data_IF_623386828330
#
_entry.id   IF_623386828330
#
_cell.length_a   1.000
_cell.length_b   1.000
_cell.length_c   1.000
_cell.angle_alpha   90.00
_cell.angle_beta   90.00
_cell.angle_gamma   90.00
#
_symmetry.space_group_name_H-M   'P 1'
#
loop_
_entity.id
_entity.type
_entity.pdbx_description
1 polymer ?
#
# COMPACT_ATOMS: atom_id res chain seq x y z
N UNK A 1 55.14 -16.10 17.34
CA UNK A 1 55.09 -15.00 16.23
C UNK A 1 53.69 -14.48 15.90
N UNK A 2 53.35 -13.49 17.21
CA UNK A 2 51.92 -13.62 17.71
C UNK A 2 51.30 -12.21 17.78
N UNK A 3 52.20 -11.10 17.35
CA UNK A 3 51.61 -9.84 17.74
C UNK A 3 50.73 -9.11 16.08
N UNK A 4 51.22 -9.75 14.86
CA UNK A 4 50.59 -9.31 13.82
C UNK A 4 49.76 -9.89 13.51
N UNK A 5 48.87 -10.86 14.11
CA UNK A 5 48.02 -11.55 13.61
C UNK A 5 47.01 -10.79 14.20
N UNK A 6 47.05 -10.41 15.39
CA UNK A 6 45.93 -9.85 16.65
C UNK A 6 46.20 -8.32 16.23
N UNK A 7 46.78 -7.11 15.50
CA UNK A 7 47.00 -5.70 15.27
C UNK A 7 46.02 -6.19 13.67
N UNK A 8 46.27 -7.15 12.82
CA UNK A 8 44.90 -7.22 11.71
C UNK A 8 43.27 -7.29 11.81
N UNK A 9 43.41 -8.47 12.85
CA UNK A 9 42.15 -8.70 13.43
C UNK A 9 41.00 -8.38 14.27
N UNK A 10 41.56 -7.05 15.03
CA UNK A 10 41.60 -5.88 15.59
C UNK A 10 40.98 -4.53 14.41
N UNK A 11 41.54 -4.24 13.34
CA UNK A 11 41.98 -3.69 12.39
C UNK A 11 40.35 -4.02 11.84
N UNK A 12 40.56 -5.19 10.99
CA UNK A 12 38.97 -5.58 10.55
C UNK A 12 37.93 -5.38 10.85
N UNK A 13 38.05 -5.72 12.76
CA UNK A 13 36.69 -5.93 13.20
C UNK A 13 36.60 -4.21 13.62
N UNK A 14 37.47 -3.19 13.46
CA UNK A 14 37.05 -1.70 13.68
C UNK A 14 36.45 -1.24 12.34
N UNK A 15 36.76 -1.88 11.17
CA UNK A 15 36.42 -1.58 9.61
C UNK A 15 35.26 -1.83 9.35
N UNK A 16 34.72 -3.22 10.38
CA UNK A 16 33.73 -3.91 10.06
C UNK A 16 32.51 -2.80 10.60
N UNK A 17 32.81 -2.77 11.84
CA UNK A 17 31.93 -2.37 12.80
C UNK A 17 31.68 -1.11 12.02
N UNK A 18 32.45 0.27 11.56
CA UNK A 18 32.59 1.20 10.98
C UNK A 18 31.71 1.04 9.62
N UNK A 19 32.22 -0.23 8.56
CA UNK A 19 31.02 -0.21 7.72
C UNK A 19 29.04 -0.78 8.25
N UNK A 20 29.27 -1.60 9.03
CA UNK A 20 27.87 -1.43 9.98
C UNK A 20 27.59 -0.31 10.48
N UNK A 21 28.35 0.83 10.77
CA UNK A 21 27.61 1.98 11.60
C UNK A 21 27.55 2.86 10.13
N UNK A 22 28.12 3.01 9.41
CA UNK A 22 27.95 3.55 7.82
C UNK A 22 27.15 3.11 7.13
N UNK A 23 26.46 1.60 7.17
CA UNK A 23 25.38 0.69 6.83
C UNK A 23 24.20 1.32 7.44
N UNK A 24 24.36 1.49 8.92
CA UNK A 24 23.19 1.97 9.60
C UNK A 24 23.20 3.73 9.78
N UNK A 25 23.76 4.22 8.52
CA UNK A 25 23.77 6.13 8.88
C UNK A 25 23.67 6.37 7.38
N UNK A 26 22.26 5.49 6.65
CA UNK A 26 21.39 6.72 5.94
C UNK A 26 20.41 6.07 6.22
N UNK A 27 19.09 7.05 6.34
CA UNK A 27 17.90 7.32 6.47
C UNK A 27 17.23 7.71 7.46
N UNK A 28 17.90 8.78 8.14
CA UNK A 28 17.15 10.56 8.20
C UNK A 28 16.62 11.29 7.48
N UNK A 29 15.52 10.40 6.68
CA UNK A 29 14.28 11.33 5.81
C UNK A 29 13.77 11.50 6.29
N UNK A 30 13.87 12.67 7.16
CA UNK A 30 12.57 13.80 7.38
C UNK A 30 12.14 13.89 5.54
N UNK A 31 11.57 12.73 4.95
CA UNK A 31 10.98 13.05 3.75
C UNK A 31 9.57 13.45 4.22
N UNK A 32 9.09 14.96 3.48
CA UNK A 32 7.98 15.14 3.35
C UNK A 32 7.81 14.39 2.91
N UNK A 33 6.75 13.55 3.59
CA UNK A 33 5.96 12.56 2.98
C UNK A 33 4.85 13.35 1.45
N UNK A 34 5.40 13.86 0.77
CA UNK A 34 4.74 14.34 -0.65
C UNK A 34 4.34 12.88 -1.19
N UNK A 35 3.16 12.62 -1.32
CA UNK A 35 2.19 11.54 -2.27
C UNK A 35 2.43 11.93 -3.71
N UNK A 36 3.33 13.03 -3.93
CA UNK A 36 4.16 12.94 -5.37
C UNK A 36 4.43 11.87 -6.33
N UNK A 37 5.53 10.95 -5.40
CA UNK A 37 5.64 9.61 -6.24
C UNK A 37 5.43 8.50 -5.91
N UNK A 38 5.46 7.80 -6.61
CA UNK A 38 4.73 5.82 -6.82
C UNK A 38 5.59 5.32 -5.45
N UNK A 39 6.67 5.58 -5.68
CA UNK A 39 7.11 5.16 -4.84
C UNK A 39 7.29 5.08 -2.98
N UNK A 40 7.27 6.60 -2.87
CA UNK A 40 6.81 7.07 -1.68
C UNK A 40 5.44 6.68 -1.15
N UNK A 41 4.64 6.63 -1.94
CA UNK A 41 3.00 5.96 -2.18
C UNK A 41 2.80 4.57 -1.57
N UNK A 42 4.15 3.83 -2.21
CA UNK A 42 4.13 2.37 -2.05
C UNK A 42 4.32 2.34 -0.43
N UNK A 43 5.52 2.68 0.21
CA UNK A 43 6.33 3.15 1.27
C UNK A 43 5.00 3.13 2.22
N UNK A 44 4.72 4.08 2.05
CA UNK A 44 3.10 4.61 2.90
C UNK A 44 2.36 3.63 3.13
N UNK A 45 2.32 3.17 1.96
CA UNK A 45 0.61 2.12 2.08
C UNK A 45 1.23 1.08 2.45
N UNK A 46 2.18 0.19 2.38
CA UNK A 46 2.92 -0.65 3.04
C UNK A 46 2.47 -0.32 5.13
N UNK A 47 2.84 0.68 5.33
CA UNK A 47 2.77 0.93 6.78
C UNK A 47 1.66 1.27 7.43
N UNK A 48 0.58 1.42 6.26
CA UNK A 48 -1.06 2.12 6.89
C UNK A 48 -1.65 1.20 7.06
N UNK A 49 -2.32 0.47 7.98
CA UNK A 49 -3.02 -0.32 8.34
C UNK A 49 -2.53 -1.50 8.08
N UNK A 50 -3.82 -2.74 8.27
CA UNK A 50 -3.77 -3.93 7.86
C UNK A 50 -3.50 -4.44 6.71
N UNK A 51 -2.67 -5.86 6.52
CA UNK A 51 -2.45 -6.39 5.21
C UNK A 51 -2.85 -7.45 4.91
N UNK A 52 -2.81 -8.01 3.63
CA UNK A 52 -2.97 -9.42 3.44
C UNK A 52 -2.46 -9.81 1.88
N UNK A 53 -3.36 -10.92 1.47
CA UNK A 53 -3.71 -11.24 -0.05
C UNK A 53 -3.51 -10.22 -1.34
N UNK A 54 -4.78 -9.17 -0.53
CA UNK A 54 -4.81 -7.75 -1.26
C UNK A 54 -4.96 -7.13 -0.67
N UNK A 55 -4.47 -5.64 -0.58
CA UNK A 55 -4.45 -4.60 0.30
C UNK A 55 -4.50 -3.78 -0.99
N UNK A 56 -5.43 -2.32 -0.23
CA UNK A 56 -5.61 -1.30 -1.32
C UNK A 56 -5.69 -0.31 -0.04
N UNK A 57 -4.58 0.78 -0.08
CA UNK A 57 -4.78 2.21 0.30
C UNK A 57 -4.94 3.42 -0.45
N UNK A 58 -6.14 4.53 -0.26
CA UNK A 58 -6.35 5.51 -0.89
C UNK A 58 -5.36 6.45 0.33
N UNK A 59 -4.60 7.15 0.10
CA UNK A 59 -3.91 8.48 0.21
C UNK A 59 -4.40 10.03 0.18
N UNK A 60 -4.44 11.15 0.80
CA UNK A 60 -4.05 12.38 0.25
C UNK A 60 -4.00 13.25 1.19
N UNK A 61 -3.72 14.10 0.43
CA UNK A 61 -3.03 15.59 1.35
C UNK A 61 -4.00 16.55 1.45
N UNK A 62 -4.94 17.01 1.36
CA UNK A 62 -6.05 17.53 1.21
C UNK A 62 -7.11 17.64 2.48
N UNK A 63 -7.73 18.80 3.41
CA UNK A 63 -8.87 18.55 3.97
C UNK A 63 -10.13 18.19 3.23
N UNK A 64 -10.72 17.12 4.00
CA UNK A 64 -12.03 16.52 3.32
C UNK A 64 -12.35 14.78 3.44
N UNK A 65 -13.07 14.67 3.56
CA UNK A 65 -13.87 13.00 3.39
C UNK A 65 -13.66 12.59 2.06
N UNK A 66 -12.73 11.45 1.96
CA UNK A 66 -12.14 10.67 1.06
C UNK A 66 -12.58 8.89 1.05
N UNK A 67 -13.64 8.38 0.40
CA UNK A 67 -14.23 6.85 0.64
C UNK A 67 -13.39 6.35 0.05
N UNK A 68 -12.79 5.14 0.19
CA UNK A 68 -12.52 3.77 -0.56
C UNK A 68 -13.51 3.22 -0.45
N UNK A 69 -14.18 2.56 -1.95
CA UNK A 69 -14.78 2.04 -2.31
C UNK A 69 -14.52 0.42 -3.00
N UNK A 70 -15.00 -0.64 -2.32
CA UNK A 70 -14.36 -2.13 -3.43
C UNK A 70 -15.66 -2.75 -3.60
N UNK A 71 -15.81 -2.95 -4.74
CA UNK A 71 -17.04 -4.03 -5.12
C UNK A 71 -16.16 -5.66 -4.97
N UNK A 72 -16.65 -6.36 -4.29
CA UNK A 72 -16.02 -7.97 -4.19
C UNK A 72 -16.99 -8.65 -5.33
N UNK A 73 -16.05 -10.16 -5.70
CA UNK A 73 -16.48 -10.86 -6.59
C UNK A 73 -18.19 -11.16 -6.52
N UNK A 74 -18.57 -11.30 -5.16
CA UNK A 74 -19.70 -11.83 -4.13
C UNK A 74 -21.20 -11.10 -4.46
N UNK A 75 -20.18 -9.79 -5.12
CA UNK A 75 -21.34 -8.36 -4.97
C UNK A 75 -21.71 -7.65 -4.14
N UNK A 76 -20.87 -7.97 -2.62
CA UNK A 76 -20.46 -7.44 -1.93
C UNK A 76 -19.39 -6.02 -1.79
N UNK A 77 -20.43 -4.48 -1.54
CA UNK A 77 -18.93 -3.63 -1.88
C UNK A 77 -18.41 -3.35 -0.33
N UNK A 78 -17.43 -3.60 0.15
CA UNK A 78 -16.67 -3.06 1.37
C UNK A 78 -16.24 -1.33 0.82
N UNK A 79 -16.91 -0.73 2.09
CA UNK A 79 -16.32 1.16 2.42
C UNK A 79 -17.00 1.03 3.68
N UNK A 80 -16.99 2.53 4.15
CA UNK A 80 -17.62 3.12 5.34
C UNK A 80 -18.45 2.00 5.77
N UNK A 81 -19.86 2.24 5.39
CA UNK A 81 -20.97 1.35 5.58
C UNK A 81 -20.89 0.27 5.72
N UNK A 82 -20.12 -0.73 5.34
CA UNK A 82 -19.99 -2.23 5.35
C UNK A 82 -18.44 -2.37 5.61
N UNK A 83 -17.92 -2.46 6.87
CA UNK A 83 -16.42 -2.15 6.84
C UNK A 83 -15.57 -3.39 7.02
N UNK A 84 -16.80 -5.01 7.18
CA UNK A 84 -16.27 -6.06 7.39
C UNK A 84 -17.10 -7.07 6.75
N UNK A 85 -16.07 -7.93 5.76
CA UNK A 85 -16.46 -9.89 5.67
C UNK A 85 -15.57 -10.68 6.24
N UNK A 86 -16.38 -11.33 6.92
CA UNK A 86 -15.68 -12.76 7.69
C UNK A 86 -15.55 -13.53 6.84
N UNK A 87 -15.90 -13.87 6.17
CA UNK A 87 -16.03 -15.17 5.12
C UNK A 87 -14.67 -14.44 4.13
N UNK A 88 -14.15 -13.38 3.62
CA UNK A 88 -13.19 -13.26 3.18
C UNK A 88 -12.01 -12.70 3.85
N UNK A 89 -12.33 -12.07 5.13
CA UNK A 89 -11.32 -11.70 6.26
C UNK A 89 -11.28 -10.33 5.46
N UNK A 90 -11.94 -9.92 5.25
CA UNK A 90 -11.88 -8.16 4.30
C UNK A 90 -12.22 -7.46 5.54
N UNK A 91 -11.58 -5.81 5.34
CA UNK A 91 -11.67 -4.78 6.43
C UNK A 91 -11.35 -3.92 6.01
N UNK A 92 -12.53 -2.94 6.56
CA UNK A 92 -11.98 -1.75 6.50
C UNK A 92 -11.49 -0.91 8.09
N UNK A 93 -9.79 -0.61 7.76
CA UNK A 93 -9.54 -0.79 9.15
C UNK A 93 -8.88 0.67 9.65
N UNK A 94 -8.53 1.80 8.42
CA UNK A 94 -8.24 2.91 8.66
C UNK A 94 -9.36 3.57 7.71
N UNK A 95 -9.73 4.96 8.27
CA UNK A 95 -10.66 5.71 7.69
C UNK A 95 -10.52 6.86 8.32
N UNK A 96 -9.81 7.81 7.44
CA UNK A 96 -9.82 9.51 8.28
C UNK A 96 -10.44 10.16 7.30
N UNK A 97 -11.77 10.99 7.96
CA UNK A 97 -12.33 11.61 7.39
C UNK A 97 -12.40 13.01 8.27
N UNK A 98 -11.24 13.77 8.58
CA UNK A 98 -10.89 14.90 8.45
C UNK A 98 -10.35 15.06 7.16
N UNK A 99 -9.05 14.19 6.90
CA UNK A 99 -8.24 14.31 5.54
C UNK A 99 -7.00 15.47 6.03
N UNK A 100 -6.65 15.83 5.44
CA UNK A 100 -5.40 16.58 5.68
C UNK A 100 -3.80 15.63 5.26
N UNK A 101 -2.90 16.13 5.59
CA UNK A 101 -1.41 15.47 5.03
C UNK A 101 -1.12 14.04 5.80
N UNK A 102 -1.10 13.10 4.91
CA UNK A 102 -1.07 12.14 5.40
C UNK A 102 -2.00 10.81 5.93
N UNK A 103 -3.29 12.08 5.23
CA UNK A 103 -4.81 11.03 5.20
C UNK A 103 -4.24 9.71 4.55
N UNK A 104 -5.42 8.54 5.14
CA UNK A 104 -5.55 7.25 4.35
C UNK A 104 -6.86 6.69 4.54
N UNK A 105 -7.33 6.01 4.16
CA UNK A 105 -8.32 5.07 4.05
C UNK A 105 -7.38 3.53 3.60
N UNK A 106 -7.44 2.53 4.34
CA UNK A 106 -6.86 1.02 3.79
C UNK A 106 -8.48 -0.24 4.30
N UNK A 107 -8.40 -0.46 2.54
CA UNK A 107 -8.96 -1.91 3.09
C UNK A 107 -8.18 -3.28 2.70
N UNK A 108 -8.16 -4.05 3.21
CA UNK A 108 -7.54 -5.33 3.10
C UNK A 108 -8.19 -6.66 3.12
N UNK A 109 -8.05 -7.72 2.52
CA UNK A 109 -8.33 -9.33 2.69
C UNK A 109 -7.24 -10.12 2.75
N UNK A 110 -7.37 -10.94 4.22
CA UNK A 110 -6.54 -12.05 4.31
C UNK A 110 -6.89 -13.14 3.68
N UNK A 111 -8.04 -13.55 3.07
CA UNK A 111 -8.44 -14.84 2.27
C UNK A 111 -9.54 -14.36 1.10
N UNK A 112 -9.01 -13.55 0.45
CA UNK A 112 -10.04 -12.95 -0.57
C UNK A 112 -10.51 -14.33 -1.78
N UNK A 113 -11.98 -14.12 -2.22
CA UNK A 113 -12.44 -15.06 -3.33
C UNK A 113 -11.71 -14.56 -4.30
N UNK A 114 -11.40 -15.41 -5.05
CA UNK A 114 -11.03 -15.66 -6.41
C UNK A 114 -12.58 -14.93 -6.83
N UNK A 115 -11.89 -14.02 -8.07
CA UNK A 115 -13.22 -13.19 -8.79
C UNK A 115 -12.58 -11.60 -9.04
N UNK A 116 -13.61 -11.62 -9.57
CA UNK A 116 -13.23 -9.99 -9.96
C UNK A 116 -13.43 -8.74 -8.85
N UNK A 117 -12.93 -7.40 -9.01
CA UNK A 117 -12.35 -6.36 -7.76
C UNK A 117 -12.76 -5.47 -8.44
N UNK A 118 -13.27 -4.16 -7.97
CA UNK A 118 -13.59 -3.01 -8.74
C UNK A 118 -13.61 -2.45 -7.91
N UNK A 119 -12.25 -1.01 -7.92
CA UNK A 119 -11.97 -0.14 -7.09
C UNK A 119 -12.02 1.20 -7.27
N UNK A 120 -13.41 1.85 -6.36
CA UNK A 120 -13.64 3.26 -7.11
C UNK A 120 -12.79 4.41 -5.73
N UNK A 121 -13.03 5.30 -5.73
CA UNK A 121 -13.45 6.31 -4.88
C UNK A 121 -13.91 7.67 -4.90
N UNK A 122 -14.66 8.19 -3.48
CA UNK A 122 -15.63 9.02 -3.38
C UNK A 122 -15.26 9.89 -2.95
N UNK A 123 -15.11 11.36 -3.19
CA UNK A 123 -15.05 12.50 -2.34
C UNK A 123 -16.47 12.65 -2.15
N UNK A 124 -16.50 12.18 -0.82
CA UNK A 124 -17.64 12.31 -0.19
C UNK A 124 -18.50 13.72 0.89
N UNK A 125 -16.95 14.29 1.18
CA UNK A 125 -17.10 15.96 1.70
C UNK A 125 -15.89 16.63 0.93
N UNK A 126 -16.55 17.77 0.66
CA UNK A 126 -15.66 18.82 0.45
C UNK A 126 -14.99 19.69 1.60
N UNK A 127 -13.63 19.79 1.55
CA UNK A 127 -13.76 20.84 3.51
C UNK A 127 -14.14 22.11 2.80
N UNK A 128 -14.07 23.04 3.28
CA UNK A 128 -14.25 24.66 2.91
C UNK A 128 -12.57 25.25 2.60
N UNK A 129 -11.45 24.20 3.80
CA UNK A 129 -10.33 24.85 3.43
C UNK A 129 -9.67 24.31 2.06
N UNK A 130 -9.90 23.42 1.59
CA UNK A 130 -9.48 22.88 -0.18
C UNK A 130 -11.10 22.42 -0.89
N UNK A 131 -12.04 23.52 -1.25
CA UNK A 131 -13.10 24.25 -1.90
C UNK A 131 -12.77 23.42 -3.17
N UNK A 132 -11.97 23.15 -3.63
CA UNK A 132 -11.38 22.56 -5.00
C UNK A 132 -11.31 21.42 -5.29
N UNK A 133 -11.50 20.40 -4.07
CA UNK A 133 -10.74 19.29 -3.89
C UNK A 133 -9.10 19.08 -3.62
N UNK A 134 -8.42 17.84 -4.57
CA UNK A 134 -7.73 17.69 -4.69
C UNK A 134 -6.96 16.23 -5.50
N UNK A 135 -5.93 15.84 -5.54
CA UNK A 135 -5.39 14.78 -6.02
C UNK A 135 -5.31 13.79 -5.01
N UNK A 136 -5.53 12.79 -5.14
CA UNK A 136 -5.13 11.27 -4.83
C UNK A 136 -4.20 10.34 -4.99
N UNK A 137 -4.06 9.33 -4.26
CA UNK A 137 -3.82 8.05 -4.49
C UNK A 137 -3.97 7.21 -4.33
N UNK A 138 -4.05 5.78 -5.23
CA UNK A 138 -4.70 4.24 -4.65
C UNK A 138 -3.31 3.08 -5.22
N UNK A 139 -2.74 3.36 -3.62
CA UNK A 139 -1.91 1.22 -3.84
C UNK A 139 -2.80 0.41 -3.61
N UNK A 140 -2.62 -0.44 -4.54
CA UNK A 140 -3.67 -1.86 -4.91
C UNK A 140 -2.33 -3.21 -5.17
N UNK A 141 -2.43 -3.43 -3.98
CA UNK A 141 -1.81 -4.33 -3.61
C UNK A 141 -1.99 -5.78 -3.94
N UNK A 142 -1.81 -6.39 -4.79
CA UNK A 142 -2.39 -8.11 -4.73
C UNK A 142 -0.66 -9.00 -5.10
N UNK A 143 -0.96 -9.98 -4.42
CA UNK A 143 -0.35 -10.95 -4.53
C UNK A 143 1.25 -10.36 -4.08
N UNK A 144 1.36 -9.30 -3.12
CA UNK A 144 3.02 -9.14 -2.98
C UNK A 144 3.48 -7.58 -4.38
N UNK A 145 2.46 -7.60 -5.39
CA UNK A 145 3.06 -6.52 -6.39
C UNK A 145 2.03 -5.52 -5.86
N UNK A 146 2.72 -4.38 -5.96
CA UNK A 146 1.64 -2.85 -5.86
C UNK A 146 2.09 -2.46 -7.25
N UNK A 147 0.54 -1.85 -7.40
CA UNK A 147 0.72 -0.89 -8.50
C UNK A 147 -0.31 0.67 -7.72
N UNK A 148 0.79 2.07 -8.43
CA UNK A 148 -0.31 3.15 -7.91
C UNK A 148 -1.07 3.85 -9.22
N UNK A 149 -1.74 4.71 -8.54
CA UNK A 149 -3.38 4.80 -9.50
C UNK A 149 -3.44 6.50 -9.20
N UNK A 150 -3.05 7.38 -9.68
CA UNK A 150 -3.65 8.77 -9.28
C UNK A 150 -4.89 9.43 -9.78
N UNK A 151 -5.35 10.08 -9.00
CA UNK A 151 -7.14 10.34 -8.85
C UNK A 151 -7.06 11.60 -8.67
N UNK A 152 -8.08 12.75 -9.29
CA UNK A 152 -7.86 13.84 -8.58
C UNK A 152 -9.88 14.06 -8.32
N UNK A 153 -10.08 14.53 -7.57
CA UNK A 153 -11.20 14.62 -7.07
C UNK A 153 -11.95 16.49 -6.44
N UNK A 154 -12.66 16.41 -7.28
CA UNK A 154 -12.93 18.28 -7.38
C UNK A 154 -14.49 18.80 -6.94
N UNK A 155 -15.06 18.09 -6.49
CA UNK A 155 -16.30 18.33 -6.06
C UNK A 155 -17.07 16.80 -5.65
N UNK A 156 -18.24 17.43 -4.40
CA UNK A 156 -18.39 16.64 -3.34
C UNK A 156 -19.21 15.73 -4.02
N UNK A 157 -19.76 14.41 -3.42
CA UNK A 157 -20.17 13.47 -4.56
C UNK A 157 -19.55 12.46 -5.67
N UNK A 158 -18.45 13.14 -6.28
CA UNK A 158 -17.80 12.47 -7.02
C UNK A 158 -17.04 11.52 -6.69
N UNK A 159 -17.41 10.31 -7.63
CA UNK A 159 -17.10 8.80 -7.73
C UNK A 159 -16.18 8.99 -8.90
N UNK A 160 -14.88 8.36 -8.47
CA UNK A 160 -14.17 7.92 -9.68
C UNK A 160 -13.47 6.35 -9.59
N UNK A 161 -14.03 5.59 -10.99
CA UNK A 161 -13.55 4.28 -10.99
C UNK A 161 -12.18 4.02 -11.21
N UNK A 162 -11.37 3.63 -10.26
CA UNK A 162 -10.28 3.39 -10.37
C UNK A 162 -9.00 2.40 -11.11
N UNK A 163 -9.39 1.43 -11.04
CA UNK A 163 -9.01 0.39 -11.18
C UNK A 163 -10.22 -0.73 -11.43
N UNK A 164 -9.82 -1.87 -12.22
CA UNK A 164 -10.37 -3.35 -11.60
C UNK A 164 -9.21 -4.44 -11.85
N UNK A 165 -9.53 -5.51 -11.46
CA UNK A 165 -8.41 -6.67 -11.61
C UNK A 165 -9.15 -7.90 -11.15
N UNK A 166 -8.60 -9.36 -11.41
CA UNK A 166 -9.10 -10.18 -11.29
C UNK A 166 -8.33 -11.49 -10.12
N UNK A 167 -8.41 -11.46 -8.92
CA UNK A 167 -7.50 -12.16 -8.10
C UNK A 167 -7.83 -13.61 -7.91
N UNK A 168 -6.77 -14.28 -8.44
CA UNK A 168 -6.47 -16.21 -8.41
C UNK A 168 -5.81 -16.35 -7.12
N UNK A 169 -6.04 -16.94 -6.45
CA UNK A 169 -5.06 -17.62 -5.53
C UNK A 169 -4.16 -18.42 -5.69
N UNK A 170 -4.18 -19.30 -6.84
CA UNK A 170 -3.00 -19.99 -7.98
C UNK A 170 -2.50 -19.53 -8.55
N UNK A 171 -2.93 -18.43 -9.06
CA UNK A 171 -1.63 -17.86 -10.00
C UNK A 171 -0.34 -17.49 -9.77
N UNK A 172 -0.05 -17.53 -8.57
CA UNK A 172 1.51 -17.17 -7.97
C UNK A 172 1.89 -18.52 -7.69
N UNK A 173 1.11 -19.84 -7.93
CA UNK A 173 2.40 -21.01 -7.37
C UNK A 173 2.36 -21.81 -8.96
N UNK A 174 2.95 -21.05 -10.04
CA UNK A 174 2.71 -21.40 -11.28
C UNK A 174 4.14 -21.49 -12.01
N UNK A 175 5.04 -21.45 -11.58
CA UNK A 175 6.63 -20.76 -12.50
C UNK A 175 7.70 -21.35 -11.63
N UNK A 176 7.72 -23.08 -11.20
CA UNK A 176 8.62 -23.53 -11.58
C UNK A 176 9.17 -24.80 -11.14
N UNK A 177 8.21 -25.75 -12.11
CA UNK A 177 8.77 -27.06 -12.28
C UNK A 177 7.89 -27.17 -13.89
N UNK A 178 8.98 -28.37 -15.18
CA UNK A 178 8.86 -29.04 -16.01
C UNK A 178 8.61 -28.31 -17.38
N UNK A 179 10.34 -28.10 -17.67
CA UNK A 179 10.55 -28.23 -18.73
C UNK A 179 11.73 -29.10 -17.87
N UNK A 180 11.69 -30.15 -18.66
CA UNK A 180 11.49 -31.47 -20.10
C UNK A 180 11.93 -32.80 -19.16
N UNK A 181 11.12 -33.64 -19.19
CA UNK A 181 11.27 -34.85 -19.51
C UNK A 181 10.82 -35.82 -21.25
N UNK A 182 11.62 -35.59 -21.67
CA UNK A 182 12.06 -36.39 -23.16
C UNK A 182 12.70 -37.46 -22.82
N UNK A 183 12.60 -38.89 -22.97
CA UNK A 183 13.19 -39.94 -23.67
C UNK A 183 14.89 -40.08 -23.82
#
# INVERSE_FOLDING_TARGET
>A
MNGRLKGVLVGVYVLLIALLLLFNCDGNRHTSHDIGNDRDAVEAAEEIGGDGDIKITLLWDFPGDVDLHVMQPNGRELCYRNMEDSRTGGKLDVDNREGGRGSAENIFWTRPARGHYVVSVDMYRIDSAAPNGGRAKVVVKVNGRSQTYNVTLMREGQRVNVTAFDYDPNAMCGHEERDTVAV
#
